data_IF_869245337055
#
_entry.id   IF_869245337055
#
_cell.length_a   1.000
_cell.length_b   1.000
_cell.length_c   1.000
_cell.angle_alpha   90.00
_cell.angle_beta   90.00
_cell.angle_gamma   90.00
#
_symmetry.space_group_name_H-M   'P 1'
#
loop_
_entity.id
_entity.type
_entity.pdbx_description
1 polymer ?
#
# COMPACT_ATOMS: atom_id res chain seq x y z
N UNK A 1 -9.08 -19.32 4.53
CA UNK A 1 -8.27 -18.75 5.36
C UNK A 1 -9.06 -18.70 6.97
N UNK A 2 -8.06 -19.07 7.84
CA UNK A 2 -8.77 -19.02 9.56
C UNK A 2 -8.93 -17.71 9.39
N UNK A 3 -10.18 -17.33 10.69
CA UNK A 3 -10.84 -15.82 11.25
C UNK A 3 -9.46 -15.76 12.34
N UNK A 4 -8.79 -14.10 11.90
CA UNK A 4 -7.87 -13.86 12.70
C UNK A 4 -8.43 -13.63 13.70
N UNK A 5 -7.72 -13.86 14.82
CA UNK A 5 -8.22 -13.81 16.33
C UNK A 5 -8.05 -12.07 17.06
N UNK A 6 -7.85 -11.90 18.19
CA UNK A 6 -7.53 -10.50 18.49
C UNK A 6 -5.73 -11.05 19.30
N UNK A 7 -5.11 -11.86 18.97
CA UNK A 7 -3.41 -11.85 19.27
C UNK A 7 -3.54 -12.40 20.69
N UNK A 8 -4.74 -13.21 21.13
CA UNK A 8 -4.31 -13.23 22.91
C UNK A 8 -4.13 -14.60 23.09
N UNK A 9 -4.14 -16.04 21.74
CA UNK A 9 -4.17 -16.98 21.94
C UNK A 9 -2.83 -17.29 21.17
N UNK A 10 -1.96 -18.75 21.64
CA UNK A 10 -1.06 -18.31 20.36
C UNK A 10 -1.15 -19.19 19.15
N UNK A 11 -2.43 -19.79 18.76
CA UNK A 11 -2.87 -20.45 17.57
C UNK A 11 -3.77 -18.44 16.61
N UNK A 12 -4.47 -17.63 17.67
CA UNK A 12 -4.18 -16.10 16.91
C UNK A 12 -2.80 -15.77 16.42
N UNK A 13 -2.28 -15.61 17.25
CA UNK A 13 -0.99 -15.08 17.25
C UNK A 13 -0.09 -15.58 15.70
N UNK A 14 -0.07 -16.75 16.02
CA UNK A 14 0.59 -17.45 14.72
C UNK A 14 -0.25 -17.35 13.21
N UNK A 15 -1.11 -17.04 13.18
CA UNK A 15 -2.01 -16.62 12.30
C UNK A 15 -2.10 -15.31 11.75
N UNK A 16 -2.00 -14.54 12.86
CA UNK A 16 -1.87 -13.27 12.20
C UNK A 16 0.01 -12.72 11.40
N UNK A 17 0.80 -13.54 12.30
CA UNK A 17 2.21 -13.45 11.93
C UNK A 17 2.45 -14.28 10.49
N UNK A 18 1.71 -15.12 10.56
CA UNK A 18 1.50 -15.92 9.11
C UNK A 18 1.18 -15.33 7.99
N UNK A 19 0.20 -14.14 8.35
CA UNK A 19 -0.83 -13.47 7.18
C UNK A 19 0.21 -12.11 7.07
N UNK A 20 0.94 -12.07 7.94
CA UNK A 20 1.72 -10.67 7.50
C UNK A 20 2.63 -11.27 6.39
N UNK A 21 3.99 -12.45 6.93
CA UNK A 21 4.36 -13.37 5.73
C UNK A 21 4.35 -13.33 4.79
N UNK A 22 2.81 -13.77 4.25
CA UNK A 22 2.02 -13.60 2.93
C UNK A 22 2.15 -12.50 2.09
N UNK A 23 1.76 -11.45 3.23
CA UNK A 23 1.52 -9.87 2.31
C UNK A 23 2.76 -9.82 1.99
N UNK A 24 4.25 -9.83 3.01
CA UNK A 24 5.01 -9.12 2.45
C UNK A 24 5.58 -9.87 1.04
N UNK A 25 5.26 -11.47 1.03
CA UNK A 25 5.76 -12.19 0.15
C UNK A 25 5.25 -11.75 -1.15
N UNK A 26 3.81 -10.73 -0.69
CA UNK A 26 3.38 -10.93 -2.37
C UNK A 26 4.00 -9.19 -2.70
N UNK A 27 3.88 -8.17 -1.55
CA UNK A 27 4.49 -6.93 -1.99
C UNK A 27 5.75 -7.15 -2.19
N UNK A 28 6.47 -7.91 -2.45
CA UNK A 28 8.20 -8.29 -3.10
C UNK A 28 7.34 -8.43 -4.93
N UNK A 29 6.41 -9.43 -4.64
CA UNK A 29 6.26 -9.50 -6.36
C UNK A 29 5.60 -8.78 -7.05
N UNK A 30 4.86 -7.59 -6.60
CA UNK A 30 4.26 -6.42 -6.72
C UNK A 30 4.85 -5.24 -6.88
N UNK A 31 6.34 -5.00 -6.37
CA UNK A 31 7.00 -4.31 -6.43
C UNK A 31 8.17 -4.61 -7.57
N UNK A 32 8.25 -5.74 -7.73
CA UNK A 32 9.26 -6.31 -8.92
C UNK A 32 8.44 -6.68 -10.15
N UNK A 33 7.55 -6.43 -10.36
CA UNK A 33 6.18 -6.66 -11.27
C UNK A 33 6.22 -5.34 -12.02
N UNK A 34 5.84 -3.75 -10.87
CA UNK A 34 5.82 -2.70 -11.11
C UNK A 34 6.98 -1.88 -12.41
N UNK A 35 8.14 -2.58 -11.70
CA UNK A 35 9.39 -2.23 -12.45
C UNK A 35 9.51 -3.55 -13.69
N UNK A 36 9.74 -4.67 -13.84
CA UNK A 36 9.62 -5.45 -14.89
C UNK A 36 8.40 -5.07 -16.23
N UNK A 37 7.17 -5.10 -16.13
CA UNK A 37 6.39 -4.87 -16.88
C UNK A 37 6.12 -3.58 -17.46
N UNK A 38 5.80 -2.20 -16.10
CA UNK A 38 5.94 -1.04 -17.33
C UNK A 38 7.16 0.03 -16.66
N UNK A 39 8.07 -0.01 -16.32
CA UNK A 39 9.07 0.69 -16.02
C UNK A 39 9.67 1.29 -17.48
N UNK A 40 10.13 -0.06 -18.23
CA UNK A 40 10.72 0.71 -19.28
C UNK A 40 9.51 1.18 -20.78
N UNK A 41 8.38 0.57 -20.64
CA UNK A 41 7.31 0.30 -21.65
C UNK A 41 6.74 2.30 -20.93
N UNK A 42 6.87 2.04 -20.05
CA UNK A 42 6.30 3.90 -19.46
C UNK A 42 7.27 5.05 -19.65
N UNK A 43 8.59 4.52 -20.02
CA UNK A 43 9.75 5.12 -20.51
C UNK A 43 10.15 6.05 -18.70
N UNK A 44 9.86 4.74 -17.62
CA UNK A 44 9.85 5.71 -16.04
C UNK A 44 11.72 6.05 -16.13
N UNK A 45 11.62 7.28 -15.64
CA UNK A 45 12.64 7.53 -15.05
C UNK A 45 13.69 6.85 -14.07
N UNK A 46 15.23 7.05 -13.60
CA UNK A 46 16.29 5.85 -13.12
C UNK A 46 15.91 5.93 -11.59
N UNK A 47 15.17 7.06 -11.51
CA UNK A 47 14.59 6.85 -9.40
C UNK A 47 13.18 6.17 -9.54
N UNK A 48 12.69 5.76 -10.35
CA UNK A 48 11.63 4.66 -10.01
C UNK A 48 12.32 3.51 -9.89
N UNK A 49 12.91 3.22 -10.81
CA UNK A 49 13.56 1.76 -10.30
C UNK A 49 14.02 1.62 -8.91
N UNK A 50 15.05 3.06 -8.76
CA UNK A 50 15.42 2.65 -7.34
C UNK A 50 14.71 2.82 -6.71
N UNK A 51 13.71 3.53 -6.32
CA UNK A 51 12.52 3.78 -5.02
C UNK A 51 11.82 2.26 -5.04
N UNK A 52 11.50 1.79 -5.78
CA UNK A 52 10.96 0.61 -6.02
C UNK A 52 11.57 -0.68 -5.50
N UNK A 53 13.15 -0.87 -6.24
CA UNK A 53 13.94 -1.71 -5.49
C UNK A 53 14.48 -1.36 -4.08
N UNK A 54 14.05 -0.13 -3.89
CA UNK A 54 14.02 -0.47 -2.32
C UNK A 54 13.00 -1.18 -1.51
N UNK A 55 12.45 -0.28 -2.29
CA UNK A 55 10.48 -1.09 -1.40
C UNK A 55 10.73 -2.65 -1.67
N UNK A 56 11.00 -3.13 -3.01
CA UNK A 56 11.33 -4.67 -2.89
C UNK A 56 12.41 -5.44 -1.88
N UNK A 57 13.37 -4.56 -1.85
CA UNK A 57 14.34 -4.78 -0.96
C UNK A 57 14.05 -4.88 0.75
N UNK A 58 13.25 -3.90 1.09
CA UNK A 58 12.62 -4.02 2.19
C UNK A 58 11.84 -4.72 2.71
N UNK A 59 10.24 -5.26 1.79
CA UNK A 59 9.84 -6.41 1.74
C UNK A 59 10.17 -7.33 2.30
N UNK A 60 11.53 -7.86 1.27
CA UNK A 60 12.08 -9.44 1.14
C UNK A 60 13.02 -9.34 2.72
N UNK A 61 13.41 -7.97 3.08
CA UNK A 61 13.53 -8.21 4.45
C UNK A 61 12.30 -8.54 5.30
N UNK A 62 11.67 -7.90 5.56
CA UNK A 62 10.10 -8.19 6.54
C UNK A 62 9.51 -9.25 6.35
N UNK A 63 9.34 -9.94 5.15
CA UNK A 63 8.59 -11.44 4.85
C UNK A 63 10.09 -12.45 5.83
N UNK A 64 11.40 -12.16 5.80
CA UNK A 64 12.58 -12.12 6.65
C UNK A 64 12.45 -12.36 7.89
N UNK A 65 12.13 -11.29 8.59
CA UNK A 65 11.97 -11.11 9.55
C UNK A 65 10.75 -11.88 10.41
N UNK A 66 9.50 -11.44 9.61
CA UNK A 66 8.60 -12.17 10.30
C UNK A 66 8.60 -13.35 9.74
N UNK A 67 9.11 -14.16 8.81
CA UNK A 67 9.46 -15.74 8.89
C UNK A 67 10.29 -16.35 9.60
N UNK A 68 10.89 -15.67 9.92
CA UNK A 68 11.88 -15.83 11.58
C UNK A 68 11.00 -15.76 13.20
N UNK A 69 10.09 -14.84 12.66
CA UNK A 69 9.68 -15.37 14.20
C UNK A 69 8.41 -15.74 14.37
N UNK A 70 7.32 -16.10 13.40
CA UNK A 70 6.76 -17.42 13.10
C UNK A 70 7.69 -18.69 13.04
N UNK A 71 8.72 -18.79 13.04
CA UNK A 71 9.30 -20.40 13.49
C UNK A 71 9.43 -20.45 15.26
N UNK A 72 9.69 -19.17 15.84
CA UNK A 72 9.69 -18.78 17.21
C UNK A 72 8.83 -18.82 17.44
N UNK A 73 7.61 -18.73 17.19
CA UNK A 73 6.03 -19.22 17.33
C UNK A 73 5.63 -20.50 17.26
N UNK A 74 6.65 -21.47 16.80
CA UNK A 74 5.99 -23.06 16.38
C UNK A 74 5.77 -23.18 15.31
N UNK A 75 5.33 -21.85 13.90
CA UNK A 75 4.63 -22.35 12.93
C UNK A 75 5.84 -22.22 11.76
N UNK A 76 5.45 -22.22 10.43
CA UNK A 76 6.32 -21.94 9.38
C UNK A 76 5.50 -20.85 8.59
N UNK A 77 6.24 -20.62 6.91
CA UNK A 77 5.29 -20.08 6.36
C UNK A 77 5.11 -20.96 5.15
N UNK A 78 3.68 -21.13 5.02
CA UNK A 78 3.01 -22.23 4.17
C UNK A 78 2.16 -23.34 5.07
N UNK A 79 2.44 -22.98 6.40
CA UNK A 79 1.90 -23.94 7.78
C UNK A 79 0.29 -23.88 7.38
N UNK A 80 -0.27 -22.67 7.13
CA UNK A 80 -1.62 -22.02 7.18
C UNK A 80 -2.18 -22.15 5.85
N UNK A 81 -3.39 -21.90 5.47
CA UNK A 81 -3.90 -21.37 4.11
C UNK A 81 -3.62 -19.69 3.58
N UNK A 82 -2.67 -19.58 2.46
CA UNK A 82 -2.89 -18.34 2.27
C UNK A 82 -4.35 -17.91 1.48
N UNK A 83 -3.99 -15.95 1.45
CA UNK A 83 -5.54 -15.54 1.21
C UNK A 83 -5.02 -15.27 -0.19
N UNK A 84 -5.74 -14.75 -1.22
CA UNK A 84 -5.71 -14.13 -2.44
C UNK A 84 -5.93 -12.74 -2.59
N UNK A 85 -5.82 -12.01 -1.32
CA UNK A 85 -6.60 -10.87 -1.41
C UNK A 85 -5.92 -9.24 -1.87
N UNK A 86 -4.86 -9.59 -2.57
CA UNK A 86 -4.29 -8.95 -3.54
C UNK A 86 -4.61 -9.11 -5.17
N UNK A 87 -4.85 -10.41 -5.33
CA UNK A 87 -4.71 -11.05 -6.86
C UNK A 87 -5.71 -10.53 -7.69
N UNK A 88 -6.73 -9.89 -7.10
CA UNK A 88 -7.87 -9.81 -8.11
C UNK A 88 -7.66 -7.86 -8.23
N UNK A 89 -7.53 -7.31 -7.34
CA UNK A 89 -6.91 -5.98 -8.16
C UNK A 89 -5.52 -6.30 -8.69
N UNK A 90 -4.53 -6.97 -8.46
CA UNK A 90 -3.42 -7.38 -9.30
C UNK A 90 -3.74 -7.71 -10.62
N UNK A 91 -4.28 -8.75 -11.10
CA UNK A 91 -5.06 -8.89 -12.37
C UNK A 91 -5.66 -7.20 -12.80
N UNK A 92 -6.56 -7.17 -12.24
CA UNK A 92 -7.38 -5.82 -12.40
C UNK A 92 -6.58 -4.44 -13.40
N UNK A 93 -5.16 -4.50 -13.05
CA UNK A 93 -4.70 -3.52 -13.31
C UNK A 93 -3.14 -3.74 -14.00
N UNK A 94 -3.12 -5.23 -14.24
CA UNK A 94 -2.11 -5.30 -14.75
C UNK A 94 -1.57 -4.44 -16.18
N UNK A 95 -2.82 -4.07 -16.70
CA UNK A 95 -2.44 -3.14 -17.74
C UNK A 95 -2.12 -1.62 -17.93
N UNK A 96 -2.18 -1.12 -16.78
CA UNK A 96 -1.73 0.20 -16.50
C UNK A 96 -1.21 0.42 -15.29
N UNK A 97 -0.23 0.73 -15.89
CA UNK A 97 0.69 1.57 -14.63
C UNK A 97 -0.05 2.30 -13.87
N UNK A 98 -0.60 3.35 -13.66
CA UNK A 98 -1.63 4.31 -13.20
C UNK A 98 -2.31 3.77 -12.09
N UNK A 99 -2.69 2.85 -12.56
CA UNK A 99 -3.49 2.10 -11.86
C UNK A 99 -3.23 0.82 -10.99
N UNK A 100 -2.36 0.50 -11.21
CA UNK A 100 -1.76 -0.26 -10.61
C UNK A 100 -0.90 0.50 -9.06
N UNK A 101 -0.37 1.73 -9.51
CA UNK A 101 0.23 2.49 -8.54
C UNK A 101 -0.78 3.55 -7.33
N UNK A 102 -2.14 3.72 -7.83
CA UNK A 102 -3.28 4.35 -7.22
C UNK A 102 -4.03 3.11 -6.50
N UNK A 103 -3.99 1.45 -6.59
CA UNK A 103 -4.36 0.34 -5.90
C UNK A 103 -3.48 -0.40 -4.94
N UNK A 104 -2.20 -0.73 -5.62
CA UNK A 104 -1.55 -1.31 -4.87
C UNK A 104 -0.37 -0.76 -4.36
N UNK A 105 0.24 0.33 -4.71
CA UNK A 105 1.11 1.08 -3.64
C UNK A 105 0.57 2.53 -3.16
N UNK A 106 -0.65 3.12 -2.97
CA UNK A 106 -1.33 3.77 -2.94
C UNK A 106 -2.45 3.32 -1.59
N UNK A 107 -3.43 2.60 -1.88
CA UNK A 107 -4.48 1.95 -1.24
C UNK A 107 -4.51 1.04 -0.37
N UNK A 108 -3.01 -0.28 -1.07
CA UNK A 108 -2.99 -1.54 -0.25
C UNK A 108 -2.14 -1.03 0.68
N UNK A 109 -1.16 0.01 0.34
CA UNK A 109 -0.08 0.79 1.53
C UNK A 109 -0.41 1.55 2.89
N UNK A 110 -1.74 2.57 1.72
CA UNK A 110 -2.20 3.31 3.21
C UNK A 110 -3.15 2.31 4.20
N UNK A 111 -3.66 0.86 3.82
CA UNK A 111 -4.71 0.12 4.48
C UNK A 111 -3.97 -0.78 5.77
N UNK A 112 -2.64 -1.07 4.82
CA UNK A 112 -1.29 -1.53 5.85
C UNK A 112 -0.77 -0.24 7.17
N UNK A 113 -0.41 0.75 6.62
CA UNK A 113 -0.61 1.73 7.66
C UNK A 113 -1.94 2.05 8.48
N UNK A 114 -2.83 1.69 8.31
CA UNK A 114 -3.91 1.91 9.18
C UNK A 114 -4.07 1.13 9.95
N UNK A 115 -4.14 -0.23 9.86
CA UNK A 115 -4.14 -1.76 10.57
C UNK A 115 -3.17 -1.77 11.05
N UNK A 116 -1.63 -1.65 10.96
CA UNK A 116 -0.57 -1.95 11.95
C UNK A 116 -0.71 -1.51 13.50
N UNK A 117 -0.97 -0.27 13.93
CA UNK A 117 -1.14 0.36 14.84
C UNK A 117 -2.00 -0.31 16.15
N UNK A 118 -3.03 -0.71 15.56
CA UNK A 118 -4.07 -1.76 16.16
C UNK A 118 -3.43 -3.17 16.25
N UNK A 119 -2.82 -3.70 14.97
CA UNK A 119 -1.95 -4.99 15.34
C UNK A 119 -0.81 -5.01 16.20
N UNK A 120 -0.09 -3.42 16.77
CA UNK A 120 0.90 -3.67 16.93
C UNK A 120 0.21 -3.70 18.48
N UNK A 121 -0.83 -2.86 19.41
CA UNK A 121 -1.14 -2.98 20.54
C UNK A 121 -2.09 -4.51 20.28
N UNK A 122 -2.71 -5.01 19.60
CA UNK A 122 -3.10 -6.68 19.89
C UNK A 122 -2.21 -7.57 20.53
N UNK A 123 -0.93 -7.27 19.95
CA UNK A 123 0.48 -8.20 20.11
C UNK A 123 0.84 -7.84 21.40
N UNK A 124 1.27 -6.35 22.22
CA UNK A 124 1.46 -5.66 22.86
C UNK A 124 1.17 -6.61 24.30
N UNK A 125 -0.40 -6.45 23.74
CA UNK A 125 -1.79 -6.96 25.00
C UNK A 125 -2.08 -8.55 25.26
N UNK A 126 -1.52 -9.05 24.09
CA UNK A 126 -1.54 -10.70 24.15
C UNK A 126 -0.20 -11.25 25.05
N UNK A 127 0.85 -10.15 24.71
CA UNK A 127 2.06 -10.27 26.04
C UNK A 127 3.02 -11.11 24.78
N UNK A 128 2.84 -10.44 23.83
CA UNK A 128 4.10 -10.86 22.70
C UNK A 128 4.68 -9.57 22.13
N UNK A 129 5.66 -9.06 22.83
CA UNK A 129 6.12 -7.96 23.02
C UNK A 129 7.34 -8.21 21.76
N UNK A 130 8.05 -9.07 21.64
CA UNK A 130 9.09 -9.46 19.85
C UNK A 130 8.76 -8.94 19.03
N UNK A 131 6.81 -9.41 18.79
CA UNK A 131 6.04 -9.17 17.67
C UNK A 131 5.76 -7.90 17.48
N UNK A 132 5.21 -7.41 18.64
CA UNK A 132 4.66 -6.12 18.55
C UNK A 132 5.75 -4.89 18.04
N UNK A 133 7.21 -5.05 18.92
CA UNK A 133 8.57 -4.03 18.56
C UNK A 133 8.72 -4.16 16.79
N UNK A 134 8.86 -5.43 16.74
CA UNK A 134 9.18 -6.24 15.03
C UNK A 134 8.47 -5.02 14.29
N UNK A 135 7.30 -5.14 14.31
CA UNK A 135 6.17 -4.22 14.15
C UNK A 135 6.37 -2.86 13.96
N UNK A 136 6.73 -2.31 15.04
CA UNK A 136 6.40 -1.19 15.67
C UNK A 136 7.98 -0.38 15.15
N UNK A 137 8.91 -0.84 15.45
CA UNK A 137 10.21 -0.26 15.08
C UNK A 137 10.97 -0.71 13.81
N UNK A 138 10.34 -1.70 13.05
CA UNK A 138 10.72 -2.17 11.78
C UNK A 138 10.03 -1.61 10.83
N UNK A 139 8.94 -2.51 10.49
CA UNK A 139 7.55 -2.64 9.52
C UNK A 139 7.25 -1.13 9.39
N UNK A 140 6.49 -0.99 10.44
CA UNK A 140 5.70 0.36 10.34
C UNK A 140 6.03 1.51 9.76
N UNK A 141 7.28 2.16 10.24
CA UNK A 141 7.86 2.89 10.11
C UNK A 141 8.23 2.75 8.07
N UNK A 142 8.85 1.67 7.53
CA UNK A 142 8.79 1.42 6.39
C UNK A 142 7.75 1.39 5.41
N UNK A 143 6.44 0.46 6.16
CA UNK A 143 5.22 1.20 5.04
C UNK A 143 5.02 2.90 4.76
N UNK A 144 5.67 3.36 5.09
CA UNK A 144 4.83 4.97 5.21
C UNK A 144 5.74 5.47 4.22
N UNK A 145 7.14 4.94 4.09
CA UNK A 145 7.96 5.61 3.07
C UNK A 145 7.43 4.51 1.64
N UNK A 146 7.07 3.71 1.64
CA UNK A 146 6.53 2.76 0.42
C UNK A 146 5.22 3.06 0.14
N UNK A 147 4.11 3.96 0.99
CA UNK A 147 3.03 4.70 0.60
C UNK A 147 3.30 5.95 -0.34
N UNK A 148 4.66 6.43 0.49
CA UNK A 148 4.97 7.64 -0.33
C UNK A 148 5.78 7.68 -1.84
N UNK A 149 6.35 6.53 -1.76
CA UNK A 149 6.95 5.96 -3.35
C UNK A 149 5.45 5.54 -4.03
N UNK A 150 4.67 5.22 -4.06
CA UNK A 150 3.02 5.23 -4.36
C UNK A 150 2.54 6.23 -5.18
N UNK A 151 2.85 7.32 -4.31
CA UNK A 151 2.08 8.71 -4.04
C UNK A 151 3.00 9.18 -4.98
N UNK A 152 4.03 9.58 -4.98
CA UNK A 152 5.31 10.16 -6.39
C UNK A 152 4.68 10.01 -7.28
N UNK A 153 5.26 8.58 -7.05
CA UNK A 153 5.06 8.16 -9.09
C UNK A 153 3.73 8.02 -9.23
N UNK A 154 2.76 7.85 -8.81
CA UNK A 154 1.59 8.51 -8.96
C UNK A 154 1.11 10.07 -9.74
N UNK A 155 1.48 10.89 -8.67
CA UNK A 155 1.65 12.25 -9.26
C UNK A 155 2.50 12.81 -10.80
N UNK A 156 3.72 12.01 -10.56
CA UNK A 156 4.26 12.21 -11.81
C UNK A 156 3.68 11.55 -12.69
N UNK A 157 3.22 10.73 -12.97
CA UNK A 157 2.95 10.06 -14.44
C UNK A 157 1.46 11.54 -14.75
N UNK A 158 0.85 11.66 -13.56
CA UNK A 158 -0.46 12.13 -13.61
C UNK A 158 0.31 13.94 -14.30
N UNK A 159 1.31 14.17 -14.13
CA UNK A 159 1.90 15.63 -14.38
C UNK A 159 2.71 15.70 -15.53
N UNK A 160 3.60 14.44 -15.78
CA UNK A 160 4.40 14.19 -17.42
C UNK A 160 3.19 14.30 -18.29
N UNK A 161 2.04 13.38 -18.23
CA UNK A 161 0.91 13.39 -19.14
C UNK A 161 0.67 14.94 -19.45
N UNK A 162 0.65 16.10 -18.99
CA UNK A 162 0.10 17.54 -19.05
C UNK A 162 1.59 18.68 -19.68
N UNK A 163 2.87 18.28 -18.74
CA UNK A 163 4.14 19.28 -18.92
C UNK A 163 5.02 18.06 -18.34
N UNK A 164 5.83 17.28 -19.28
CA UNK A 164 7.05 16.71 -19.21
C UNK A 164 8.24 17.18 -18.31
N UNK A 165 8.20 18.78 -18.58
CA UNK A 165 9.04 19.03 -17.12
C UNK A 165 8.76 19.62 -15.65
N UNK A 166 7.68 19.62 -15.76
CA UNK A 166 7.38 19.21 -14.32
C UNK A 166 7.45 17.74 -13.64
N UNK A 167 7.26 17.01 -14.50
CA UNK A 167 7.53 15.13 -14.40
C UNK A 167 9.12 15.61 -13.97
N UNK A 168 9.69 15.85 -14.96
CA UNK A 168 10.91 15.09 -14.22
C UNK A 168 11.50 16.35 -12.93
N UNK A 169 11.27 17.63 -12.87
CA UNK A 169 11.59 17.92 -11.38
C UNK A 169 11.38 17.11 -10.25
N UNK A 170 9.77 16.64 -10.38
CA UNK A 170 9.42 15.36 -9.23
C UNK A 170 10.01 14.01 -9.16
N UNK A 171 10.79 13.44 -10.06
CA UNK A 171 11.62 12.36 -10.55
C UNK A 171 12.79 12.58 -9.97
N UNK A 172 13.47 13.94 -9.84
CA UNK A 172 14.80 14.46 -9.43
C UNK A 172 14.85 14.84 -8.05
N UNK A 173 13.78 15.41 -7.34
CA UNK A 173 13.78 15.62 -6.16
C UNK A 173 13.45 14.23 -4.82
N UNK A 174 14.23 14.21 -4.09
CA UNK A 174 14.96 12.98 -2.95
C UNK A 174 13.30 13.55 -2.12
N UNK A 175 13.42 12.84 -0.87
CA UNK A 175 12.36 12.55 -0.30
C UNK A 175 12.29 13.69 0.74
N UNK A 176 12.91 14.91 0.49
CA UNK A 176 12.70 16.16 1.32
C UNK A 176 12.09 16.88 1.29
N UNK A 177 11.07 17.07 1.87
CA UNK A 177 9.77 18.43 2.08
C UNK A 177 10.69 20.02 1.21
N UNK A 178 10.11 20.33 0.44
CA UNK A 178 9.95 21.41 -0.35
C UNK A 178 9.24 21.25 -0.81
N UNK A 179 7.77 21.85 -0.96
CA UNK A 179 6.42 22.04 -1.61
C UNK A 179 6.60 22.28 -2.92
N UNK A 180 6.87 21.00 -3.77
CA UNK A 180 7.05 21.40 -5.59
C UNK A 180 6.08 21.88 -6.01
N UNK A 181 6.34 23.04 -7.13
CA UNK A 181 5.54 23.57 -8.21
C UNK A 181 4.65 23.56 -8.24
N UNK A 182 3.78 22.46 -7.86
CA UNK A 182 2.96 22.06 -8.08
C UNK A 182 1.13 22.91 -7.89
N UNK A 183 0.39 23.65 -8.78
CA UNK A 183 -0.37 24.49 -8.11
C UNK A 183 -1.79 23.38 -7.85
N UNK A 184 -2.66 24.37 -7.08
CA UNK A 184 -3.55 23.73 -6.12
C UNK A 184 -4.87 22.83 -6.85
N UNK A 185 -4.77 23.54 -8.33
CA UNK A 185 -5.42 23.25 -9.20
C UNK A 185 -4.88 21.71 -10.06
N UNK A 186 -3.50 21.96 -10.14
CA UNK A 186 -2.67 20.49 -11.06
C UNK A 186 -2.88 19.24 -9.74
N UNK A 187 -3.33 19.41 -8.60
CA UNK A 187 -3.45 19.10 -7.53
C UNK A 187 -4.43 18.49 -7.10
N UNK A 188 -5.62 19.13 -7.16
CA UNK A 188 -6.84 18.66 -7.62
C UNK A 188 -7.43 17.78 -8.58
N UNK A 189 -7.09 18.17 -9.99
CA UNK A 189 -7.04 17.04 -11.18
C UNK A 189 -5.93 15.64 -10.99
N UNK A 190 -5.36 16.00 -10.10
CA UNK A 190 -4.65 14.47 -9.76
C UNK A 190 -5.86 13.52 -8.81
N UNK A 191 -5.83 14.23 -7.86
CA UNK A 191 -6.69 13.99 -6.78
C UNK A 191 -8.05 12.95 -7.37
N UNK A 192 -8.72 14.03 -8.33
CA UNK A 192 -9.87 13.75 -9.23
C UNK A 192 -9.40 12.14 -9.75
N UNK A 193 -8.46 12.16 -10.68
CA UNK A 193 -7.80 11.07 -11.54
C UNK A 193 -7.88 9.74 -10.61
N UNK A 194 -7.22 9.96 -9.42
CA UNK A 194 -6.79 8.89 -8.24
C UNK A 194 -8.26 8.27 -7.94
N UNK A 195 -9.39 9.13 -7.42
CA UNK A 195 -10.34 8.95 -7.08
C UNK A 195 -11.23 7.97 -8.69
N UNK A 196 -11.15 8.26 -9.45
CA UNK A 196 -11.76 7.66 -10.86
C UNK A 196 -11.57 6.36 -10.80
N UNK A 197 -9.87 6.08 -10.64
CA UNK A 197 -9.32 5.06 -10.47
C UNK A 197 -9.68 4.44 -9.59
N UNK A 198 -9.86 4.58 -8.42
CA UNK A 198 -10.22 3.56 -7.23
C UNK A 198 -11.79 3.50 -7.58
N UNK A 199 -12.19 4.39 -7.72
CA UNK A 199 -13.84 3.55 -8.00
C UNK A 199 -13.68 2.49 -8.89
N UNK A 200 -13.16 2.64 -9.77
CA UNK A 200 -13.29 1.83 -11.18
C UNK A 200 -12.71 0.07 -11.23
N UNK A 201 -11.43 0.26 -9.94
CA UNK A 201 -10.43 -1.03 -9.98
C UNK A 201 -10.47 -1.47 -8.27
N UNK A 202 -10.89 -0.46 -7.15
CA UNK A 202 -11.25 -1.10 -5.97
C UNK A 202 -12.82 -1.51 -5.56
N UNK A 203 -12.93 -2.31 -5.19
CA UNK A 203 -14.29 -3.11 -4.81
C UNK A 203 -14.61 -2.73 -3.41
N UNK A 204 -15.91 -1.76 -3.81
CA UNK A 204 -16.22 -1.17 -2.68
C UNK A 204 -16.28 -0.17 -1.29
N UNK A 205 -16.09 0.76 -0.86
CA UNK A 205 -15.74 1.57 0.10
C UNK A 205 -14.42 1.69 0.97
N UNK A 206 -13.25 2.83 0.81
CA UNK A 206 -11.99 2.23 1.77
C UNK A 206 -13.01 2.85 3.43
N UNK A 207 -12.23 1.77 4.22
CA UNK A 207 -13.03 1.65 5.63
C UNK A 207 -12.36 2.58 6.42
N UNK A 208 -12.23 3.57 7.79
CA UNK A 208 -11.82 3.92 8.73
C UNK A 208 -11.71 2.71 9.70
N UNK A 209 -11.13 2.77 10.52
CA UNK A 209 -9.78 4.37 11.02
C UNK A 209 -9.04 4.97 10.33
N UNK A 210 -8.83 5.74 9.41
CA UNK A 210 -7.70 6.07 8.70
C UNK A 210 -6.76 6.77 9.54
N UNK A 211 -5.25 6.20 9.38
CA UNK A 211 -4.56 7.61 10.11
C UNK A 211 -3.45 8.03 9.40
N UNK A 212 -3.98 9.32 9.97
CA UNK A 212 -4.29 10.37 8.89
C UNK A 212 -2.86 11.03 9.36
N UNK A 213 -1.99 11.05 10.75
CA UNK A 213 -0.61 11.76 10.94
C UNK A 213 0.21 10.70 9.89
N UNK A 214 0.45 9.21 9.79
CA UNK A 214 1.13 8.64 8.80
C UNK A 214 1.11 8.86 7.02
N UNK A 215 -0.28 8.45 7.06
CA UNK A 215 -1.00 8.71 5.33
C UNK A 215 -0.14 10.21 5.07
N UNK A 216 -0.20 11.36 5.80
CA UNK A 216 0.04 12.30 5.83
C UNK A 216 1.55 12.46 5.91
N UNK A 217 2.15 12.22 6.31
CA UNK A 217 3.52 12.00 6.15
C UNK A 217 4.25 11.04 4.52
N UNK A 218 3.41 10.32 4.49
CA UNK A 218 3.51 9.61 3.13
C UNK A 218 2.97 10.28 1.99
N UNK A 219 2.46 11.58 2.48
CA UNK A 219 1.88 12.65 1.45
C UNK A 219 0.48 12.27 0.79
N UNK A 220 -0.63 11.46 1.56
CA UNK A 220 -1.80 11.01 1.42
C UNK A 220 -2.75 11.45 1.92
N UNK A 221 -3.01 12.98 1.94
CA UNK A 221 -3.50 13.98 3.06
C UNK A 221 -5.15 13.41 2.29
N UNK A 222 -5.94 13.57 3.53
CA UNK A 222 -7.44 13.51 3.60
C UNK A 222 -7.98 13.59 2.31
N UNK A 223 -8.29 14.17 1.82
CA UNK A 223 -8.66 14.58 0.48
C UNK A 223 -8.51 13.71 -0.47
N UNK A 224 -7.54 12.46 -0.33
CA UNK A 224 -7.59 11.48 -1.29
C UNK A 224 -8.01 10.28 -1.15
N UNK A 225 -8.87 9.71 -0.04
CA UNK A 225 -9.34 9.00 0.67
C UNK A 225 -10.86 9.32 1.17
N UNK A 226 -11.02 9.95 2.04
CA UNK A 226 -12.17 10.54 2.54
C UNK A 226 -13.29 10.54 1.68
N UNK A 227 -13.45 11.02 0.38
CA UNK A 227 -14.35 11.09 -0.72
C UNK A 227 -14.92 9.74 -0.74
N UNK A 228 -14.07 8.67 -0.48
CA UNK A 228 -13.73 7.54 -1.01
C UNK A 228 -14.40 6.13 0.19
N UNK A 229 -14.67 7.10 1.13
CA UNK A 229 -14.67 6.27 2.12
C UNK A 229 -16.09 6.03 2.80
N UNK A 230 -17.67 6.56 1.92
CA UNK A 230 -18.54 6.67 1.23
C UNK A 230 -18.75 5.86 0.39
N UNK A 231 -19.88 4.78 0.55
CA UNK A 231 -20.68 4.08 -0.63
C UNK A 231 -20.91 5.10 -1.47
N UNK A 232 -20.73 5.27 -3.07
CA UNK A 232 -21.72 6.15 -3.61
C UNK A 232 -23.16 5.67 -3.92
N UNK A 233 -24.06 6.33 -3.94
CA UNK A 233 -25.53 6.14 -3.37
C UNK A 233 -25.65 6.16 -5.27
N UNK A 234 -24.89 4.94 -5.89
CA UNK A 234 -25.83 5.27 -7.07
C UNK A 234 -27.29 5.14 -7.43
N UNK A 235 -27.72 6.05 -8.57
CA UNK A 235 -29.31 5.98 -8.52
C UNK A 235 -29.53 5.96 -9.38
N UNK A 236 -29.50 4.08 -10.21
CA UNK A 236 -30.02 3.39 -11.31
C UNK A 236 -29.19 2.43 -11.41
N UNK A 237 -30.01 1.33 -11.06
CA UNK A 237 -30.91 0.57 -12.20
C UNK A 237 -31.96 -0.15 -11.25
N UNK A 238 -33.09 -0.05 -11.07
CA UNK A 238 -34.08 -1.20 -10.28
C UNK A 238 -34.51 -2.35 -11.50
N UNK A 239 -33.64 -3.53 -11.27
CA UNK A 239 -34.09 -4.53 -12.48
C UNK A 239 -35.43 -4.83 -12.30
N UNK A 240 -35.92 -4.09 -13.67
CA UNK A 240 -37.57 -4.65 -13.84
C UNK A 240 -37.41 -5.95 -15.00
N UNK A 241 -38.33 -7.13 -14.36
CA UNK A 241 -37.88 -8.28 -14.46
C UNK A 241 -37.17 -9.85 -14.39
#
# INVERSE_FOLDING_TARGET
MPKLGKAGSLQSRQAIVHSLVHIESWAIDLSWDIIARFGKQESMPREFFTDFVKVAQDEGRHFTLLGKRLEELGSSYGALPAHDGLWESSIATSEDLLARLAIEHCVHEARGIDVLPTTISRFRNGGDKETADLLEKVIYPEEITHCAAGVKWFKYLCLRSKNPAIGDSLASQGSSDRQSGITVEENEEIIKKFHAIVRTHFRGPLKPPFNEEARKAAGFGPQWYEPLAVKDINPRIKCGW
#
